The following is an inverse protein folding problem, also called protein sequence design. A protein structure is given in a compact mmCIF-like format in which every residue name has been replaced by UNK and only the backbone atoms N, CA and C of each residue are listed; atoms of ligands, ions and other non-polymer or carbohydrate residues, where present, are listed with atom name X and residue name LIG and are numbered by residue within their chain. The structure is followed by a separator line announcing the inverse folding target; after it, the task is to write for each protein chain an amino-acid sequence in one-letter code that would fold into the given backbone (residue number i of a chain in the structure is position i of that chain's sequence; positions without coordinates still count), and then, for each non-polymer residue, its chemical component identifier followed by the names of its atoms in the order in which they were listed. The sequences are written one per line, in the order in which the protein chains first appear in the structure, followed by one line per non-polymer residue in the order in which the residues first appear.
data_IF_139577518068
#
_entry.id   IF_139577518068
#
_cell.length_a   1.000
_cell.length_b   1.000
_cell.length_c   1.000
_cell.angle_alpha   90.00
_cell.angle_beta   90.00
_cell.angle_gamma   90.00
#
_symmetry.space_group_name_H-M   'P 1'
#
loop_
_entity.id
_entity.type
_entity.pdbx_description
1 polymer ?
#
# COMPACT_ATOMS: atom_id res chain seq x y z
N UNK A 1 -19.67 57.12 -43.49
CA UNK A 1 -19.07 56.10 -43.01
C UNK A 1 -19.90 55.24 -42.81
N UNK A 2 -19.58 54.00 -43.19
CA UNK A 2 -20.35 52.60 -43.03
C UNK A 2 -19.78 52.09 -41.90
N UNK A 3 -18.97 52.70 -40.90
CA UNK A 3 -18.68 52.31 -39.34
C UNK A 3 -19.97 52.50 -38.42
N UNK A 4 -21.01 53.04 -38.77
CA UNK A 4 -22.26 53.18 -37.84
C UNK A 4 -23.31 52.80 -38.13
N UNK A 5 -23.92 52.22 -36.70
CA UNK A 5 -25.26 51.95 -37.30
C UNK A 5 -26.11 52.68 -37.75
N UNK A 6 -26.18 53.97 -37.89
CA UNK A 6 -26.91 55.04 -38.47
C UNK A 6 -26.28 55.09 -39.54
N UNK A 7 -25.56 55.00 -40.41
CA UNK A 7 -25.23 55.23 -41.59
C UNK A 7 -26.02 54.29 -42.81
N UNK A 8 -26.37 55.22 -43.64
CA UNK A 8 -27.35 55.00 -44.90
C UNK A 8 -25.98 54.70 -46.07
N UNK A 9 -24.94 55.39 -46.23
CA UNK A 9 -24.23 54.71 -47.00
C UNK A 9 -24.27 53.21 -47.83
N UNK A 10 -24.31 53.15 -48.85
CA UNK A 10 -24.36 51.59 -49.37
C UNK A 10 -23.35 51.01 -49.10
N UNK A 11 -23.31 49.91 -49.13
CA UNK A 11 -22.41 48.86 -48.87
C UNK A 11 -22.13 48.32 -50.45
N UNK A 12 -20.20 47.79 -51.01
CA UNK A 12 -20.21 47.01 -52.11
C UNK A 12 -19.68 45.83 -51.84
N UNK A 13 -19.59 45.24 -52.63
CA UNK A 13 -18.96 43.19 -52.39
C UNK A 13 -17.65 42.92 -51.79
N UNK A 14 -16.98 44.06 -51.94
CA UNK A 14 -15.63 44.00 -51.51
C UNK A 14 -15.68 44.31 -49.66
N UNK A 15 -16.43 45.11 -49.21
CA UNK A 15 -16.70 44.91 -47.78
C UNK A 15 -17.99 43.85 -47.05
N UNK A 16 -18.55 43.31 -47.70
CA UNK A 16 -19.14 42.19 -47.58
C UNK A 16 -18.34 41.30 -47.42
N UNK A 17 -17.44 40.93 -48.56
CA UNK A 17 -16.50 39.88 -48.87
C UNK A 17 -15.44 39.60 -47.39
N UNK A 18 -15.19 41.38 -47.03
CA UNK A 18 -13.67 41.44 -46.04
C UNK A 18 -14.58 40.80 -44.55
N UNK A 19 -15.64 41.14 -44.63
CA UNK A 19 -16.66 40.96 -43.15
C UNK A 19 -17.03 39.12 -43.24
N UNK A 20 -17.32 38.71 -44.13
CA UNK A 20 -17.68 37.50 -44.28
C UNK A 20 -16.32 36.43 -44.24
N UNK A 21 -14.84 37.02 -44.61
CA UNK A 21 -14.00 36.55 -43.90
C UNK A 21 -13.47 36.66 -42.96
N UNK A 22 -13.72 37.54 -42.07
CA UNK A 22 -13.72 37.76 -40.71
C UNK A 22 -14.59 36.77 -39.96
N UNK A 23 -15.95 36.70 -40.13
CA UNK A 23 -16.89 35.81 -39.24
C UNK A 23 -16.52 34.25 -39.97
N UNK A 24 -15.32 34.25 -41.03
CA UNK A 24 -15.50 32.79 -41.21
C UNK A 24 -14.18 32.27 -40.08
N UNK A 25 -12.84 33.40 -39.99
CA UNK A 25 -12.03 33.24 -39.01
C UNK A 25 -12.22 33.18 -37.77
N UNK A 26 -13.27 33.80 -37.62
CA UNK A 26 -14.09 33.56 -35.93
C UNK A 26 -14.57 32.17 -35.45
N UNK A 27 -15.29 32.11 -36.67
CA UNK A 27 -16.15 30.28 -36.47
C UNK A 27 -14.82 29.22 -36.20
N UNK A 28 -13.75 29.40 -37.00
CA UNK A 28 -12.91 28.19 -37.48
C UNK A 28 -11.69 28.60 -35.47
N UNK A 29 -12.05 29.95 -35.40
CA UNK A 29 -11.49 30.11 -33.55
C UNK A 29 -12.46 29.67 -32.81
N UNK A 30 -13.64 30.01 -32.74
CA UNK A 30 -14.86 29.00 -31.72
C UNK A 30 -14.70 27.41 -31.93
N UNK A 31 -14.89 27.06 -33.17
CA UNK A 31 -14.71 25.41 -33.30
C UNK A 31 -13.33 24.87 -32.59
N UNK A 32 -12.29 25.77 -33.27
CA UNK A 32 -10.98 24.75 -32.29
C UNK A 32 -11.27 25.31 -30.56
N UNK A 33 -11.75 26.10 -30.07
CA UNK A 33 -11.97 26.01 -29.09
C UNK A 33 -12.31 25.04 -27.98
N UNK A 34 -13.91 25.26 -29.29
CA UNK A 34 -14.71 24.12 -28.73
C UNK A 34 -14.16 22.41 -28.84
N UNK A 35 -13.31 22.02 -29.59
CA UNK A 35 -12.88 21.07 -29.87
C UNK A 35 -11.75 20.67 -28.49
N UNK A 36 -11.41 22.02 -28.12
CA UNK A 36 -10.24 21.85 -26.88
C UNK A 36 -11.17 21.55 -25.77
N UNK A 37 -12.04 22.57 -25.28
CA UNK A 37 -12.87 22.09 -24.41
C UNK A 37 -13.40 20.65 -24.31
N UNK A 38 -13.90 20.41 -25.34
CA UNK A 38 -14.49 19.01 -25.52
C UNK A 38 -12.99 17.58 -25.22
N UNK A 39 -12.19 18.24 -25.52
CA UNK A 39 -10.75 17.43 -24.66
C UNK A 39 -11.32 17.18 -23.34
N UNK A 40 -11.52 17.99 -22.48
CA UNK A 40 -11.63 18.10 -20.88
C UNK A 40 -10.47 17.55 -20.58
N UNK A 41 -10.54 16.79 -19.22
CA UNK A 41 -9.94 16.05 -18.41
C UNK A 41 -9.88 14.51 -18.89
N UNK A 42 -8.80 13.72 -19.30
CA UNK A 42 -8.49 12.39 -19.14
C UNK A 42 -7.80 11.75 -17.98
N UNK A 43 -8.34 11.45 -16.94
CA UNK A 43 -7.60 10.61 -15.58
C UNK A 43 -7.66 9.58 -15.44
N UNK A 44 -7.09 8.60 -15.26
CA UNK A 44 -6.50 7.41 -15.18
C UNK A 44 -5.21 6.53 -14.54
N UNK A 45 -5.11 5.33 -14.83
CA UNK A 45 -3.87 4.88 -14.59
C UNK A 45 -2.67 4.38 -15.76
N UNK A 46 -2.86 5.02 -16.71
CA UNK A 46 -2.49 5.20 -18.03
C UNK A 46 -2.69 3.89 -19.30
N UNK A 47 -3.61 2.87 -18.72
CA UNK A 47 -4.10 1.52 -19.27
C UNK A 47 -5.60 1.91 -19.26
N UNK A 48 -6.47 2.68 -18.48
CA UNK A 48 -7.97 2.92 -18.44
C UNK A 48 -7.61 4.42 -18.07
N UNK A 49 -8.93 4.90 -18.00
CA UNK A 49 -9.13 6.37 -18.10
C UNK A 49 -10.91 6.81 -18.08
N UNK A 50 -10.98 8.13 -17.30
CA UNK A 50 -12.54 8.61 -17.93
C UNK A 50 -11.86 10.02 -18.24
N UNK A 51 -13.02 10.53 -18.88
CA UNK A 51 -12.86 12.02 -19.59
C UNK A 51 -14.16 12.73 -19.22
N UNK A 52 -13.69 13.43 -17.87
CA UNK A 52 -14.51 15.15 -17.53
C UNK A 52 -14.37 16.52 -18.35
N UNK A 53 -15.22 16.87 -18.28
CA UNK A 53 -15.34 18.29 -18.91
C UNK A 53 -14.75 19.31 -18.32
N UNK A 54 -14.57 20.38 -19.17
CA UNK A 54 -13.42 21.11 -17.92
C UNK A 54 -14.74 22.16 -16.70
N UNK A 55 -13.92 22.23 -16.06
CA UNK A 55 -14.88 22.84 -14.11
C UNK A 55 -15.44 21.25 -13.77
N UNK A 56 -15.72 20.30 -14.52
CA UNK A 56 -16.57 19.45 -13.82
C UNK A 56 -15.58 18.82 -12.24
N UNK A 57 -16.10 18.64 -11.48
CA UNK A 57 -15.53 18.18 -10.24
C UNK A 57 -14.86 16.59 -10.73
N UNK A 58 -13.24 16.45 -10.67
CA UNK A 58 -12.42 15.52 -10.33
C UNK A 58 -12.50 14.47 -9.23
N UNK A 59 -13.56 13.44 -9.05
CA UNK A 59 -13.39 12.75 -7.85
C UNK A 59 -12.35 12.10 -7.70
N UNK A 60 -11.21 12.28 -6.91
CA UNK A 60 -10.19 11.61 -6.03
C UNK A 60 -10.36 10.55 -5.09
N UNK A 61 -11.43 8.84 -5.00
CA UNK A 61 -11.79 8.61 -3.58
C UNK A 61 -10.59 7.50 -2.98
N UNK A 62 -11.02 7.49 -2.04
CA UNK A 62 -10.12 6.97 -1.15
C UNK A 62 -9.87 5.54 -1.38
N UNK A 63 -9.05 3.81 -1.04
CA UNK A 63 -9.99 2.69 -1.14
C UNK A 63 -11.14 2.49 -0.54
N UNK A 64 -11.60 1.58 -0.92
CA UNK A 64 -13.14 0.64 -0.22
C UNK A 64 -12.97 0.43 1.13
N UNK A 65 -11.77 -0.24 1.68
CA UNK A 65 -10.98 -0.48 2.39
C UNK A 65 -10.53 -0.21 3.61
N UNK A 66 -10.45 1.30 3.12
CA UNK A 66 -10.30 2.38 4.12
C UNK A 66 -8.40 2.48 3.86
N UNK A 67 -7.78 1.61 3.58
CA UNK A 67 -6.63 1.88 3.63
C UNK A 67 -5.49 3.37 2.99
N UNK A 68 -6.47 3.49 2.09
CA UNK A 68 -5.85 5.02 1.28
C UNK A 68 -7.22 5.91 1.77
N UNK A 69 -7.09 7.02 2.14
CA UNK A 69 -7.78 8.28 2.63
C UNK A 69 -7.91 9.52 0.97
N UNK A 70 -8.74 10.00 1.09
CA UNK A 70 -8.85 11.58 -0.21
C UNK A 70 -9.76 12.44 0.53
N UNK A 71 -9.02 13.72 0.90
CA UNK A 71 -9.45 14.62 1.69
C UNK A 71 -9.23 16.25 0.72
N UNK A 72 -10.82 16.70 0.44
CA UNK A 72 -10.32 18.01 0.05
C UNK A 72 -10.22 18.42 0.61
N UNK A 73 -8.85 19.61 0.32
CA UNK A 73 -8.51 20.75 1.00
C UNK A 73 -8.01 21.77 0.06
N UNK A 74 -8.11 23.08 0.64
CA UNK A 74 -7.53 24.38 0.14
C UNK A 74 -6.95 24.35 -1.09
N UNK A 75 -5.85 23.65 -1.01
CA UNK A 75 -4.73 23.20 -2.07
C UNK A 75 -5.43 22.46 -3.07
N UNK A 76 -6.01 21.25 -2.94
CA UNK A 76 -6.62 20.82 -3.83
C UNK A 76 -7.21 19.04 -2.99
N UNK A 77 -6.67 18.30 -3.78
CA UNK A 77 -6.51 17.04 -2.73
C UNK A 77 -5.45 16.08 -1.70
N UNK A 78 -5.55 15.91 -0.84
CA UNK A 78 -4.70 14.81 0.14
C UNK A 78 -4.87 13.72 0.40
N UNK A 79 -4.27 13.09 -0.31
CA UNK A 79 -4.22 11.17 0.24
C UNK A 79 -3.72 11.39 1.36
N UNK A 80 -4.27 10.16 2.13
CA UNK A 80 -3.16 9.68 3.01
C UNK A 80 -3.35 8.48 3.35
N UNK A 81 -2.58 7.77 4.50
CA UNK A 81 -3.33 6.16 4.91
C UNK A 81 -4.20 6.72 6.19
N UNK A 82 -5.17 5.44 6.17
CA UNK A 82 -6.11 5.05 7.09
C UNK A 82 -5.53 4.59 8.40
N UNK A 83 -5.99 4.32 9.64
CA UNK A 83 -5.79 4.16 10.88
C UNK A 83 -4.80 2.29 10.36
N UNK A 84 -5.60 1.77 9.42
CA UNK A 84 -4.99 0.64 9.11
C UNK A 84 -5.05 0.78 7.81
N UNK A 85 -3.98 -0.22 7.44
CA UNK A 85 -3.70 -0.66 6.01
C UNK A 85 -3.83 -2.52 5.26
N UNK A 86 -4.75 -1.99 4.87
CA UNK A 86 -4.56 -3.84 4.08
C UNK A 86 -4.11 -4.39 3.11
N UNK A 87 -2.73 -4.65 3.74
CA UNK A 87 -1.96 -5.10 2.37
C UNK A 87 -2.16 -6.56 1.64
N UNK A 88 -2.30 -7.02 0.67
CA UNK A 88 -2.62 -8.09 0.06
C UNK A 88 -1.85 -8.90 0.13
N UNK A 89 -0.43 -8.83 -0.08
CA UNK A 89 0.32 -9.86 -0.25
C UNK A 89 1.65 -9.52 1.12
N UNK A 90 2.50 -8.82 0.96
CA UNK A 90 3.97 -8.84 2.22
C UNK A 90 3.78 -6.95 2.04
N UNK A 91 4.30 -6.86 3.26
CA UNK A 91 5.28 -5.76 3.31
C UNK A 91 6.90 -6.10 3.77
N UNK A 92 7.77 -5.55 2.94
CA UNK A 92 8.88 -5.37 3.55
C UNK A 92 9.62 -4.32 3.89
N UNK A 93 10.30 -4.41 5.34
CA UNK A 93 11.11 -3.51 5.98
C UNK A 93 12.14 -3.49 5.84
N UNK A 94 13.06 -2.12 5.55
CA UNK A 94 14.05 -1.98 5.11
C UNK A 94 14.68 -2.12 3.64
N UNK A 95 15.86 -1.90 3.35
CA UNK A 95 16.65 -1.66 2.07
C UNK A 95 17.77 -2.93 1.90
N UNK A 96 17.85 -3.84 0.75
CA UNK A 96 18.83 -4.68 0.35
C UNK A 96 17.87 -6.25 0.38
N UNK A 97 18.91 -7.53 0.45
CA UNK A 97 18.57 -8.72 -0.07
C UNK A 97 17.71 -9.33 1.61
N UNK A 98 18.49 -8.46 2.51
CA UNK A 98 17.58 -9.51 3.97
C UNK A 98 16.40 -8.27 4.62
N UNK A 99 15.51 -8.47 4.58
CA UNK A 99 14.34 -7.76 5.17
C UNK A 99 13.78 -8.22 5.75
N UNK A 100 12.99 -7.73 6.67
CA UNK A 100 11.45 -7.89 7.68
C UNK A 100 10.47 -8.16 6.79
N UNK A 101 10.26 -9.44 6.28
CA UNK A 101 9.05 -9.64 5.72
C UNK A 101 7.48 -9.94 6.43
N UNK A 102 6.72 -8.96 6.27
CA UNK A 102 5.44 -9.37 7.31
C UNK A 102 4.21 -10.05 5.65
N UNK A 103 4.27 -11.47 5.75
CA UNK A 103 3.49 -11.87 4.60
C UNK A 103 2.30 -12.24 5.16
N UNK A 104 1.16 -11.50 4.46
CA UNK A 104 -0.24 -11.70 4.75
C UNK A 104 -0.89 -13.41 3.70
N UNK A 105 0.26 -13.35 2.83
CA UNK A 105 -0.61 -14.98 2.38
C UNK A 105 -0.05 -15.74 3.32
N UNK A 106 1.38 -16.02 3.88
CA UNK A 106 1.66 -17.30 4.71
C UNK A 106 1.21 -16.46 6.41
N UNK A 107 0.44 -16.13 6.59
CA UNK A 107 0.30 -15.45 8.00
C UNK A 107 1.78 -15.27 8.71
N UNK A 108 3.30 -14.94 8.20
CA UNK A 108 4.45 -15.31 8.68
C UNK A 108 5.08 -13.67 9.13
N UNK A 109 6.13 -13.74 10.26
CA UNK A 109 6.93 -12.39 9.86
C UNK A 109 8.33 -12.95 9.55
N UNK A 110 9.21 -13.20 8.75
CA UNK A 110 10.05 -13.37 8.16
C UNK A 110 11.77 -12.58 7.74
N UNK A 111 12.18 -12.89 8.05
CA UNK A 111 13.92 -12.21 7.90
C UNK A 111 14.25 -11.66 9.22
N UNK A 112 13.77 -12.23 9.84
CA UNK A 112 14.60 -11.69 11.20
C UNK A 112 16.30 -12.24 11.79
N UNK A 113 16.77 -11.39 12.20
CA UNK A 113 18.17 -11.42 12.37
C UNK A 113 18.39 -12.90 13.54
N UNK A 114 17.13 -12.93 14.36
CA UNK A 114 17.71 -13.38 15.76
C UNK A 114 17.85 -14.85 15.22
N UNK A 115 18.23 -15.58 15.18
CA UNK A 115 18.60 -17.01 14.69
C UNK A 115 19.01 -17.72 15.72
N UNK A 116 20.06 -17.31 16.77
CA UNK A 116 20.89 -18.17 17.58
C UNK A 116 20.75 -18.30 19.29
N UNK A 117 20.03 -18.95 19.69
CA UNK A 117 20.35 -18.82 20.76
C UNK A 117 21.65 -19.06 22.12
N UNK A 118 22.25 -18.11 22.58
CA UNK A 118 23.41 -18.04 23.42
C UNK A 118 23.33 -17.96 24.58
N UNK A 119 21.77 -17.87 25.17
CA UNK A 119 21.80 -17.98 26.77
C UNK A 119 21.67 -16.84 27.52
N UNK A 120 21.72 -15.46 26.72
CA UNK A 120 21.07 -14.24 27.02
C UNK A 120 20.37 -13.65 25.95
N UNK A 121 18.82 -13.40 26.66
CA UNK A 121 18.22 -12.39 25.75
C UNK A 121 18.79 -11.25 25.34
N UNK A 122 18.29 -10.41 23.84
CA UNK A 122 18.16 -9.52 24.08
C UNK A 122 17.17 -8.63 23.65
N UNK A 123 16.69 -7.33 25.10
CA UNK A 123 15.80 -7.06 25.49
C UNK A 123 14.95 -6.08 24.40
N UNK A 124 13.51 -6.42 24.30
CA UNK A 124 12.91 -5.73 23.05
C UNK A 124 13.04 -6.39 21.57
N UNK A 125 14.22 -7.30 21.62
CA UNK A 125 14.04 -8.17 20.14
C UNK A 125 13.03 -9.38 20.16
N UNK A 126 12.24 -9.39 19.03
CA UNK A 126 11.30 -10.57 18.90
C UNK A 126 12.81 -11.93 19.08
N UNK A 127 11.82 -13.22 19.66
CA UNK A 127 13.05 -14.38 19.04
C UNK A 127 12.10 -15.47 18.10
N UNK A 128 13.12 -15.60 17.46
CA UNK A 128 12.57 -16.59 16.31
C UNK A 128 12.16 -18.38 16.74
N UNK A 129 11.77 -18.70 15.77
CA UNK A 129 11.48 -20.60 15.95
C UNK A 129 12.93 -21.32 15.77
N UNK A 130 13.74 -20.83 15.40
CA UNK A 130 14.70 -21.24 15.63
C UNK A 130 15.38 -21.78 17.19
N UNK A 131 15.56 -19.90 17.52
CA UNK A 131 15.87 -19.79 18.76
C UNK A 131 15.55 -20.69 19.74
N UNK A 132 14.19 -20.60 19.51
CA UNK A 132 12.49 -21.83 20.35
C UNK A 132 13.67 -23.11 20.31
N UNK A 133 13.40 -23.79 18.84
CA UNK A 133 13.92 -25.02 18.93
C UNK A 133 15.86 -25.24 19.40
N UNK A 134 16.43 -24.18 19.40
CA UNK A 134 17.87 -24.43 20.08
C UNK A 134 17.51 -24.39 21.42
N UNK A 135 16.36 -24.18 22.37
CA UNK A 135 15.85 -24.30 23.56
C UNK A 135 15.18 -25.52 23.58
N UNK A 136 14.24 -25.55 22.96
CA UNK A 136 13.61 -26.74 23.00
C UNK A 136 14.72 -28.16 23.60
N UNK A 137 15.41 -28.55 22.28
CA UNK A 137 16.63 -29.06 21.85
C UNK A 137 17.68 -29.48 23.61
N UNK A 138 17.81 -27.67 24.15
CA UNK A 138 18.42 -27.88 25.46
C UNK A 138 17.33 -28.28 26.83
N UNK A 139 16.25 -28.48 26.75
CA UNK A 139 14.87 -29.14 27.70
C UNK A 139 15.33 -30.35 27.39
N UNK A 140 14.72 -31.07 26.20
CA UNK A 140 15.22 -32.29 25.94
C UNK A 140 16.91 -33.33 26.66
N UNK A 141 17.40 -32.26 26.18
CA UNK A 141 18.89 -32.47 27.24
C UNK A 141 18.80 -33.08 28.53
N UNK A 142 18.02 -31.86 29.20
CA UNK A 142 17.74 -32.44 30.42
C UNK A 142 16.76 -33.23 31.11
N UNK A 143 15.82 -33.23 30.25
CA UNK A 143 14.72 -34.26 30.79
C UNK A 143 15.38 -35.79 30.48
N UNK A 144 16.62 -35.69 29.36
CA UNK A 144 17.08 -37.31 29.16
C UNK A 144 18.33 -37.43 30.50
N UNK A 145 18.90 -36.38 31.04
CA UNK A 145 19.74 -36.33 32.36
C UNK A 145 18.87 -36.60 33.59
N UNK A 146 17.69 -35.58 33.00
CA UNK A 146 16.82 -36.42 34.68
C UNK A 146 16.59 -37.39 35.35
N UNK A 147 16.65 -37.60 36.52
CA UNK A 147 16.30 -38.58 37.49
C UNK A 147 14.94 -38.89 37.14
N UNK A 148 14.11 -39.33 36.23
CA UNK A 148 12.49 -39.33 36.29
C UNK A 148 11.99 -40.42 37.34
N UNK A 149 10.66 -40.42 37.97
CA UNK A 149 9.73 -41.42 38.38
C UNK A 149 9.72 -42.74 37.26
N UNK A 150 9.35 -43.96 37.46
CA UNK A 150 9.52 -44.64 37.00
C UNK A 150 8.25 -44.37 35.82
N UNK A 151 7.01 -44.13 36.55
CA UNK A 151 5.74 -43.78 36.10
C UNK A 151 5.61 -42.09 36.27
N UNK A 152 5.30 -41.28 35.61
CA UNK A 152 5.42 -40.42 35.54
C UNK A 152 3.84 -39.47 35.79
N UNK A 153 2.56 -40.45 36.08
CA UNK A 153 1.08 -40.24 36.23
C UNK A 153 1.23 -40.61 37.91
N UNK A 154 1.74 -41.80 38.26
CA UNK A 154 1.88 -42.17 39.98
C UNK A 154 2.82 -41.40 41.07
N UNK A 155 4.23 -41.18 40.47
CA UNK A 155 5.19 -40.64 41.27
C UNK A 155 5.51 -41.51 42.06
N UNK A 156 5.34 -42.53 42.69
CA UNK A 156 5.50 -43.32 43.91
C UNK A 156 6.66 -44.11 43.47
N UNK A 157 7.36 -44.34 42.63
CA UNK A 157 8.84 -45.45 42.72
C UNK A 157 9.59 -44.49 41.68
N UNK A 158 10.98 -44.32 42.19
CA UNK A 158 12.17 -44.07 41.45
C UNK A 158 13.11 -44.54 41.47
N UNK A 159 13.39 -45.16 40.35
CA UNK A 159 14.44 -46.67 40.09
C UNK A 159 15.89 -45.77 39.53
N UNK A 160 16.83 -45.68 40.46
CA UNK A 160 17.99 -45.36 40.20
C UNK A 160 18.96 -46.16 39.38
N UNK A 161 18.70 -46.25 38.26
CA UNK A 161 19.29 -47.24 37.24
C UNK A 161 20.79 -46.99 36.57
N UNK A 162 21.95 -46.93 37.45
CA UNK A 162 23.05 -46.97 37.18
C UNK A 162 23.86 -48.00 37.05
N UNK A 163 25.32 -48.07 36.66
CA UNK A 163 25.97 -49.31 36.80
C UNK A 163 26.07 -50.46 38.32
N UNK A 164 25.16 -49.57 39.31
CA UNK A 164 25.17 -50.22 40.07
C UNK A 164 23.80 -49.91 41.26
N UNK A 165 22.96 -49.33 40.12
CA UNK A 165 21.94 -48.53 41.40
C UNK A 165 21.14 -49.08 42.59
N UNK A 166 20.74 -48.21 43.50
CA UNK A 166 20.10 -48.14 44.86
C UNK A 166 19.00 -48.34 44.70
N UNK A 167 17.93 -48.79 45.48
CA UNK A 167 16.49 -47.76 45.56
C UNK A 167 16.27 -46.69 46.72
N UNK A 168 16.12 -45.54 46.43
CA UNK A 168 16.36 -44.75 47.74
C UNK A 168 14.67 -44.94 47.85
N UNK A 169 14.59 -45.49 48.97
CA UNK A 169 13.28 -45.39 49.73
C UNK A 169 13.09 -44.10 50.86
#
# INVERSE_FOLDING_TARGET
DISSAASTDAVNGGQLFTTNQNVTTAQNAADAAQATADKGIKFGNGTSSNQFALGDTLNVKGSTDGSITSTTTADGVQLGLGDTVNVKDAINVGSGATKVKIDGTTNTIGGLSNTTWNGTAVSGQAATEDQLAAVDGKLGNLDDAAVKYDDPATKDKVTLAGAGGTTIT
#
